data_IF_203154364913
#
_entry.id   IF_203154364913
#
_cell.length_a   1.000
_cell.length_b   1.000
_cell.length_c   1.000
_cell.angle_alpha   90.00
_cell.angle_beta   90.00
_cell.angle_gamma   90.00
#
_symmetry.space_group_name_H-M   'P 1'
#
loop_
_entity.id
_entity.type
_entity.pdbx_description
1 polymer ?
#
# COMPACT_ATOMS: atom_id res chain seq x y z
N UNK A 1 -0.82 20.20 -13.70
CA UNK A 1 -0.44 19.23 -13.58
C UNK A 1 -0.19 18.92 -11.91
N UNK A 2 -0.51 17.98 -11.51
CA UNK A 2 -0.22 17.68 -9.91
C UNK A 2 0.85 16.81 -9.81
N UNK A 3 2.15 18.20 -9.35
CA UNK A 3 3.54 17.49 -9.33
C UNK A 3 3.75 17.34 -7.74
N UNK A 4 4.67 16.18 -7.50
CA UNK A 4 5.27 16.36 -6.46
C UNK A 4 6.21 17.71 -5.80
N UNK A 5 5.80 18.34 -5.25
CA UNK A 5 6.47 19.85 -4.83
C UNK A 5 7.51 19.47 -4.12
N UNK A 6 7.18 18.78 -2.67
CA UNK A 6 7.92 18.48 -1.60
C UNK A 6 8.08 16.96 -1.22
N UNK A 7 9.09 16.29 -0.48
CA UNK A 7 8.73 15.10 -0.16
C UNK A 7 9.37 15.35 1.42
N UNK A 8 8.65 15.00 2.62
CA UNK A 8 9.29 14.75 3.74
C UNK A 8 9.67 13.24 4.38
N UNK A 9 10.49 13.00 4.70
CA UNK A 9 10.86 11.73 5.24
C UNK A 9 11.61 11.69 6.55
N UNK A 10 11.07 10.99 7.66
CA UNK A 10 11.46 10.90 9.00
C UNK A 10 11.52 9.33 9.40
N UNK A 11 11.89 8.91 10.47
CA UNK A 11 12.32 7.83 11.38
C UNK A 11 11.86 8.26 12.62
N UNK A 12 10.42 6.91 12.72
CA UNK A 12 9.40 7.06 13.84
C UNK A 12 10.18 5.65 14.28
N UNK A 13 9.36 5.83 16.10
CA UNK A 13 9.72 4.60 17.05
C UNK A 13 8.45 4.13 17.35
N UNK A 14 8.09 3.03 16.87
CA UNK A 14 6.44 2.67 17.56
C UNK A 14 7.11 0.90 18.05
N UNK A 15 6.95 1.30 19.33
CA UNK A 15 6.54 -0.04 19.87
C UNK A 15 7.41 -0.90 20.02
N UNK A 16 7.67 -1.93 19.18
CA UNK A 16 8.37 -2.81 18.77
C UNK A 16 9.52 -2.71 17.45
N UNK A 17 8.58 -1.80 16.09
CA UNK A 17 9.35 -1.57 15.51
C UNK A 17 10.22 -0.50 15.63
N UNK A 18 11.48 -0.90 15.18
CA UNK A 18 12.69 0.33 15.44
C UNK A 18 12.82 0.69 13.60
N UNK A 19 13.71 1.58 13.46
CA UNK A 19 13.58 2.02 11.84
C UNK A 19 12.16 2.27 11.29
N UNK A 20 11.46 2.75 11.75
CA UNK A 20 10.07 3.02 10.69
C UNK A 20 10.31 3.99 10.06
N UNK A 21 10.36 4.47 8.88
CA UNK A 21 10.46 5.47 7.75
C UNK A 21 9.32 5.82 7.60
N UNK A 22 8.82 6.87 7.98
CA UNK A 22 7.26 7.19 7.21
C UNK A 22 8.07 7.96 6.43
N UNK A 23 6.71 8.36 4.85
CA UNK A 23 7.41 9.07 3.76
C UNK A 23 5.79 10.35 3.46
N UNK A 24 5.94 11.32 3.53
CA UNK A 24 5.31 11.95 3.38
C UNK A 24 5.25 12.75 1.72
N UNK A 25 4.42 12.65 0.58
CA UNK A 25 4.36 12.80 -0.85
C UNK A 25 3.38 14.40 -0.64
N UNK A 26 4.06 15.33 -1.22
CA UNK A 26 3.24 17.31 -0.91
C UNK A 26 3.20 17.49 -2.61
N UNK A 27 1.84 17.61 -3.48
CA UNK A 27 1.90 18.06 -4.14
C UNK A 27 1.24 19.81 -3.92
N UNK A 28 0.89 20.44 -4.86
CA UNK A 28 -0.32 21.77 -4.45
C UNK A 28 -1.68 21.48 -4.17
N UNK A 29 -2.17 20.85 -4.31
CA UNK A 29 -3.68 20.06 -4.00
C UNK A 29 -3.79 18.89 -3.19
N UNK A 30 -3.03 18.25 -3.43
CA UNK A 30 -2.61 17.20 -2.47
C UNK A 30 -1.91 16.76 -1.37
N UNK A 31 -1.66 15.55 -0.33
CA UNK A 31 -0.75 14.83 -0.19
C UNK A 31 -1.33 13.48 0.04
N UNK A 32 0.18 12.09 0.41
CA UNK A 32 -0.15 11.05 0.51
C UNK A 32 0.91 10.38 1.64
N UNK A 33 0.35 9.78 2.04
CA UNK A 33 1.50 9.51 3.17
C UNK A 33 1.80 7.46 3.07
N UNK A 34 2.61 7.15 3.49
CA UNK A 34 3.25 5.77 3.68
C UNK A 34 4.00 5.66 4.82
N UNK A 35 4.35 4.47 5.43
CA UNK A 35 5.11 4.31 6.39
C UNK A 35 5.50 2.42 6.27
N UNK A 36 6.39 1.81 6.44
CA UNK A 36 7.70 0.87 6.15
C UNK A 36 8.68 0.80 7.44
N UNK A 37 8.46 -0.22 7.50
CA UNK A 37 10.34 -0.57 8.35
C UNK A 37 11.22 -0.81 7.04
N UNK A 38 12.81 -0.15 7.77
CA UNK A 38 13.78 -0.22 6.85
C UNK A 38 15.12 -0.22 7.43
N UNK A 39 16.13 -0.70 6.69
CA UNK A 39 17.74 -0.55 7.86
C UNK A 39 18.04 0.35 6.76
N UNK A 40 17.92 0.83 5.51
CA UNK A 40 18.32 1.57 4.75
C UNK A 40 18.55 2.88 5.42
N UNK A 41 19.56 3.59 5.59
CA UNK A 41 19.66 5.26 6.29
C UNK A 41 18.83 5.82 5.62
N UNK A 42 17.84 6.64 6.56
CA UNK A 42 17.21 7.94 6.16
C UNK A 42 18.08 9.30 5.36
N UNK A 43 19.49 9.55 5.40
CA UNK A 43 20.38 10.12 5.23
C UNK A 43 20.53 9.89 3.71
N UNK A 44 20.83 8.37 3.31
CA UNK A 44 21.36 8.00 2.05
C UNK A 44 19.75 7.87 1.01
N UNK A 45 18.57 7.50 2.04
CA UNK A 45 17.09 7.64 1.29
C UNK A 45 17.23 9.22 0.41
N UNK A 46 17.36 10.18 1.58
CA UNK A 46 16.85 11.76 1.10
C UNK A 46 18.20 11.74 0.13
N UNK A 47 19.46 11.66 -0.09
CA UNK A 47 20.32 11.99 -1.12
C UNK A 47 19.88 11.08 -2.34
N UNK A 48 19.64 9.92 -2.64
CA UNK A 48 19.25 8.71 -3.63
C UNK A 48 17.75 9.33 -3.82
N UNK A 49 16.86 9.29 -3.22
CA UNK A 49 15.46 8.93 -3.48
C UNK A 49 14.82 10.55 -3.62
N UNK A 50 15.07 11.78 -2.98
CA UNK A 50 14.20 12.71 -3.07
C UNK A 50 14.65 13.48 -4.62
N UNK A 51 15.78 14.04 -4.63
CA UNK A 51 15.82 14.67 -6.10
C UNK A 51 15.53 14.04 -7.38
N UNK A 52 15.31 12.80 -7.38
CA UNK A 52 15.13 11.81 -8.52
C UNK A 52 13.45 11.59 -8.66
N UNK A 53 12.70 11.78 -7.40
CA UNK A 53 11.34 12.27 -7.50
C UNK A 53 10.60 13.79 -7.63
N UNK A 54 11.24 14.52 -7.11
CA UNK A 54 10.73 15.75 -6.84
C UNK A 54 10.18 16.39 -8.56
N UNK A 55 8.95 16.85 -8.86
CA UNK A 55 9.10 17.25 -9.60
C UNK A 55 8.29 16.33 -11.02
N UNK A 56 8.33 15.15 -10.59
CA UNK A 56 7.11 13.95 -11.24
C UNK A 56 5.92 14.52 -10.60
N UNK A 57 5.22 14.00 -12.08
CA UNK A 57 3.44 14.12 -11.84
C UNK A 57 2.95 12.72 -10.63
N UNK A 58 2.42 13.37 -9.96
CA UNK A 58 1.83 12.23 -8.54
C UNK A 58 0.78 11.13 -9.62
N UNK A 59 0.38 11.90 -10.57
CA UNK A 59 -0.67 11.07 -11.28
C UNK A 59 -0.21 9.94 -12.03
N UNK A 60 1.14 9.52 -12.34
CA UNK A 60 2.27 8.96 -13.16
C UNK A 60 2.63 7.77 -12.44
N UNK A 61 1.99 7.12 -11.89
CA UNK A 61 2.31 5.64 -10.74
C UNK A 61 3.49 4.81 -11.58
N UNK A 62 3.22 4.74 -12.90
CA UNK A 62 4.36 3.56 -13.46
C UNK A 62 5.48 4.03 -13.37
N UNK A 63 5.63 5.50 -14.01
CA UNK A 63 6.60 6.57 -14.07
C UNK A 63 7.77 6.56 -13.03
N UNK A 64 6.79 6.93 -11.70
CA UNK A 64 7.24 6.68 -10.32
C UNK A 64 7.91 5.76 -9.77
N UNK A 65 7.36 4.46 -9.96
CA UNK A 65 7.23 3.07 -9.87
C UNK A 65 9.11 2.75 -10.91
N UNK A 66 9.14 2.97 -12.23
CA UNK A 66 10.36 2.79 -13.02
C UNK A 66 11.52 3.20 -12.22
N UNK A 67 11.15 4.92 -11.72
CA UNK A 67 12.58 5.56 -11.22
C UNK A 67 12.90 5.11 -10.43
N UNK A 68 11.80 4.60 -8.96
CA UNK A 68 12.14 3.76 -7.68
C UNK A 68 12.95 2.52 -7.59
N UNK A 69 12.81 1.95 -8.85
CA UNK A 69 13.65 0.83 -9.12
C UNK A 69 14.60 0.72 -10.20
N UNK A 70 14.86 2.06 -10.55
CA UNK A 70 16.33 1.95 -11.10
C UNK A 70 17.29 2.46 -9.78
N UNK A 71 16.64 3.42 -8.77
CA UNK A 71 17.71 3.99 -8.06
C UNK A 71 17.32 4.02 -6.51
N UNK A 72 16.99 2.56 -6.43
CA UNK A 72 17.51 1.67 -5.29
C UNK A 72 17.05 0.51 -5.64
N UNK A 73 17.62 -0.86 -4.56
CA UNK A 73 17.52 -2.13 -4.74
C UNK A 73 16.40 -2.16 -3.15
N UNK A 74 16.26 -1.29 -2.62
CA UNK A 74 15.33 -1.72 -1.17
C UNK A 74 13.81 -1.66 -1.63
N UNK A 75 13.51 -2.77 -1.34
CA UNK A 75 11.86 -2.82 -2.19
C UNK A 75 10.57 -2.50 -0.80
N UNK A 76 11.14 -2.33 0.02
CA UNK A 76 10.86 -1.38 1.39
C UNK A 76 10.33 -0.22 0.82
N UNK A 77 11.46 0.16 0.70
CA UNK A 77 11.23 2.13 0.21
C UNK A 77 11.03 2.70 -1.02
N UNK A 78 11.19 1.18 -1.99
CA UNK A 78 10.05 1.71 -3.27
C UNK A 78 8.70 1.68 -2.58
N UNK A 79 8.26 0.50 -2.00
CA UNK A 79 6.91 0.70 -1.75
C UNK A 79 6.40 1.85 -0.94
N UNK A 80 7.39 2.33 -0.26
CA UNK A 80 6.84 3.66 0.94
C UNK A 80 6.36 4.78 -0.06
N UNK A 81 7.05 5.01 -1.09
CA UNK A 81 7.21 6.35 -2.01
C UNK A 81 5.96 5.62 -3.21
N UNK A 82 6.13 4.46 -3.40
CA UNK A 82 5.07 4.39 -4.60
C UNK A 82 3.64 4.06 -3.77
N UNK A 83 3.93 4.04 -2.76
CA UNK A 83 2.05 4.16 -1.66
C UNK A 83 1.92 5.44 -1.60
N UNK A 84 2.56 6.40 -0.77
CA UNK A 84 2.56 7.90 -0.97
C UNK A 84 2.32 8.23 -2.19
N UNK A 85 2.71 8.06 -3.12
CA UNK A 85 2.00 8.58 -4.51
C UNK A 85 1.00 8.35 -4.30
N UNK A 86 0.44 6.95 -4.40
CA UNK A 86 -0.90 6.61 -4.82
C UNK A 86 -1.79 7.34 -3.90
N UNK A 87 -1.57 7.29 -2.82
CA UNK A 87 -2.16 7.57 -1.58
C UNK A 87 -2.58 9.42 -2.33
N UNK A 88 -1.70 10.23 -2.75
CA UNK A 88 -1.74 11.74 -3.12
C UNK A 88 -2.12 11.92 -4.06
N UNK A 89 -2.28 10.65 -4.90
CA UNK A 89 -3.23 10.95 -6.47
C UNK A 89 -4.70 10.82 -6.12
N UNK A 90 -4.99 9.53 -4.96
CA UNK A 90 -6.31 9.45 -4.94
C UNK A 90 -6.90 10.55 -4.13
N UNK A 91 -6.10 11.18 -2.83
CA UNK A 91 -6.77 12.23 -2.48
C UNK A 91 -7.01 13.22 -3.05
N UNK A 92 -6.01 13.70 -4.39
CA UNK A 92 -6.25 15.05 -5.82
C UNK A 92 -7.43 14.44 -6.05
N UNK A 93 -8.20 13.47 -6.50
CA UNK A 93 -9.12 12.78 -6.98
C UNK A 93 -10.44 12.85 -6.45
N UNK A 94 -10.06 12.88 -5.24
CA UNK A 94 -11.50 12.89 -4.09
C UNK A 94 -11.81 11.15 -4.05
N UNK A 95 -10.73 10.75 -4.13
CA UNK A 95 -11.18 8.64 -4.40
C UNK A 95 -10.52 8.33 -3.19
N UNK A 96 -11.29 7.09 -2.56
CA UNK A 96 -10.93 6.16 -1.63
C UNK A 96 -9.75 5.63 -2.35
N UNK A 97 -8.50 5.23 -1.50
CA UNK A 97 -7.18 4.55 -2.46
C UNK A 97 -7.60 3.19 -3.23
N UNK A 98 -8.98 2.54 -2.67
CA UNK A 98 -8.80 0.83 -3.08
C UNK A 98 -9.80 1.42 -4.41
N UNK A 99 -10.76 2.34 -4.56
CA UNK A 99 -11.10 2.67 -6.06
C UNK A 99 -10.52 3.42 -7.31
N UNK A 100 -9.30 4.15 -6.35
CA UNK A 100 -8.13 4.68 -7.30
C UNK A 100 -7.75 4.06 -8.00
N UNK A 101 -6.99 2.84 -7.08
CA UNK A 101 -6.17 1.35 -7.46
C UNK A 101 -6.90 0.28 -8.69
N UNK A 102 -8.06 0.32 -8.05
CA UNK A 102 -8.93 -0.80 -8.71
C UNK A 102 -10.27 -0.82 -9.89
N UNK A 103 -10.21 0.82 -9.61
CA UNK A 103 -11.54 1.13 -10.13
C UNK A 103 -12.88 0.93 -9.81
N UNK A 104 -14.19 1.50 -10.41
CA UNK A 104 -15.47 1.03 -9.95
C UNK A 104 -16.04 -0.40 -9.95
N UNK A 105 -14.72 -1.01 -10.14
CA UNK A 105 -14.79 -2.76 -10.07
C UNK A 105 -14.28 -3.34 -8.78
N UNK A 106 -13.53 -2.79 -7.70
CA UNK A 106 -13.08 -3.00 -6.44
C UNK A 106 -13.96 -3.02 -5.72
N UNK A 107 -14.25 -4.05 -5.16
CA UNK A 107 -15.60 -4.91 -4.48
C UNK A 107 -15.42 -5.94 -3.30
N UNK A 108 -14.18 -6.40 -3.98
CA UNK A 108 -13.77 -8.07 -3.62
C UNK A 108 -13.30 -7.73 -2.30
N UNK A 109 -13.53 -7.93 -0.99
CA UNK A 109 -12.68 -7.96 0.30
C UNK A 109 -12.08 -9.48 0.74
N UNK A 110 -10.83 -9.12 0.81
CA UNK A 110 -9.68 -10.25 0.74
C UNK A 110 -10.12 -11.11 1.96
N UNK A 111 -10.01 -12.22 1.83
CA UNK A 111 -10.14 -13.19 3.34
C UNK A 111 -8.91 -12.94 4.12
N UNK A 112 -9.43 -12.88 5.32
CA UNK A 112 -7.94 -12.44 6.68
C UNK A 112 -7.21 -14.33 7.06
N UNK A 113 -6.16 -14.02 6.49
CA UNK A 113 -5.13 -15.27 7.07
C UNK A 113 -4.08 -14.75 8.54
N UNK A 114 -4.81 -15.17 9.39
CA UNK A 114 -4.49 -15.05 10.89
C UNK A 114 -3.97 -16.69 11.46
N UNK A 115 -2.88 -16.79 12.07
CA UNK A 115 -2.05 -17.74 12.80
C UNK A 115 -2.29 -19.25 12.00
N UNK A 116 -2.01 -19.23 10.40
CA UNK A 116 -2.28 -20.08 9.44
C UNK A 116 -3.63 -20.55 9.46
N UNK A 117 -4.68 -19.57 10.06
CA UNK A 117 -6.10 -19.70 9.37
C UNK A 117 -6.57 -19.15 9.09
N UNK A 118 -7.97 -19.47 8.42
CA UNK A 118 -8.49 -17.94 7.18
C UNK A 118 -9.68 -18.08 7.66
N UNK A 119 -9.91 -17.15 7.50
CA UNK A 119 -11.27 -16.04 8.31
C UNK A 119 -12.09 -14.87 7.15
N UNK A 120 -13.42 -14.94 7.10
CA UNK A 120 -13.59 -13.78 6.58
C UNK A 120 -13.85 -12.49 7.34
N UNK A 121 -14.43 -11.33 6.96
CA UNK A 121 -14.37 -10.13 7.55
C UNK A 121 -14.66 -10.10 9.13
N UNK A 122 -16.08 -10.66 9.20
CA UNK A 122 -15.88 -10.70 10.37
C UNK A 122 -15.10 -11.58 11.68
N UNK A 123 -14.14 -12.24 11.22
CA UNK A 123 -13.31 -13.14 11.87
C UNK A 123 -13.94 -14.57 12.11
N UNK A 124 -15.25 -15.06 11.06
CA UNK A 124 -15.35 -16.26 11.19
C UNK A 124 -14.77 -17.33 10.40
N UNK A 125 -14.43 -18.59 11.30
CA UNK A 125 -12.98 -19.63 10.82
C UNK A 125 -13.74 -20.11 9.33
N UNK A 126 -13.21 -19.70 8.12
CA UNK A 126 -13.53 -20.58 6.88
C UNK A 126 -12.60 -21.68 6.85
N UNK A 127 -11.39 -21.87 7.07
CA UNK A 127 -10.54 -23.38 6.59
C UNK A 127 -9.04 -22.83 7.46
N UNK A 128 -8.41 -23.67 7.40
CA UNK A 128 -7.07 -24.11 7.53
C UNK A 128 -6.32 -23.44 6.44
N UNK A 129 -5.18 -22.71 6.73
CA UNK A 129 -4.22 -22.01 5.46
C UNK A 129 -4.30 -23.57 4.48
N UNK A 130 -4.38 -23.13 3.17
CA UNK A 130 -3.81 -23.84 2.23
C UNK A 130 -2.49 -23.54 1.45
N UNK A 131 -2.09 -23.98 0.37
CA UNK A 131 -1.29 -23.24 -0.22
C UNK A 131 -1.44 -22.41 -0.83
N UNK A 132 -0.44 -21.08 -0.87
CA UNK A 132 -0.50 -20.11 -0.87
C UNK A 132 0.74 -19.01 -1.40
N UNK A 133 0.64 -18.26 -2.69
CA UNK A 133 1.71 -17.43 -2.89
C UNK A 133 1.88 -16.09 -2.33
N UNK A 134 2.65 -15.84 -1.53
CA UNK A 134 2.69 -14.43 -1.18
C UNK A 134 3.62 -13.87 -2.01
N UNK A 135 2.73 -12.28 -2.02
CA UNK A 135 3.24 -11.38 -2.97
C UNK A 135 4.38 -10.98 -2.45
N UNK A 136 5.78 -10.22 -2.68
CA UNK A 136 6.62 -9.70 -2.44
C UNK A 136 6.44 -8.19 -2.18
N UNK A 137 6.52 -7.53 -1.50
CA UNK A 137 6.59 -5.93 -1.01
C UNK A 137 7.23 -5.71 -1.72
N UNK A 138 6.95 -4.65 -2.91
CA UNK A 138 8.00 -3.63 -3.77
C UNK A 138 6.80 -2.41 -4.08
N UNK A 139 6.92 -1.53 -5.38
CA UNK A 139 6.05 -0.58 -5.95
C UNK A 139 4.91 -1.57 -6.09
N UNK A 140 3.55 -0.45 -6.24
CA UNK A 140 2.52 -0.94 -6.68
C UNK A 140 2.18 -1.61 -8.10
N UNK A 141 3.00 -1.11 -9.15
CA UNK A 141 3.41 -1.35 -10.26
C UNK A 141 3.68 -3.11 -10.30
N UNK A 142 4.87 -3.76 -9.08
CA UNK A 142 5.67 -4.65 -8.88
C UNK A 142 4.44 -5.98 -8.90
N UNK A 143 4.08 -4.94 -7.32
CA UNK A 143 2.56 -6.07 -6.61
C UNK A 143 1.77 -6.23 -7.70
N UNK A 144 1.29 -5.61 -8.14
CA UNK A 144 -0.14 -5.79 -9.32
C UNK A 144 0.55 -7.11 -10.52
N UNK A 145 1.62 -6.71 -10.85
CA UNK A 145 2.61 -7.47 -12.03
C UNK A 145 2.63 -9.07 -10.88
N UNK A 146 2.87 -9.10 -10.39
CA UNK A 146 3.42 -10.24 -8.91
C UNK A 146 1.92 -11.28 -8.73
N UNK A 147 0.54 -10.74 -8.90
CA UNK A 147 -0.51 -10.93 -8.28
C UNK A 147 -0.98 -12.02 -9.72
N UNK A 148 -0.81 -10.86 -10.93
CA UNK A 148 -1.21 -12.09 -12.06
C UNK A 148 -0.16 -12.75 -12.26
N UNK A 149 0.74 -13.11 -11.87
CA UNK A 149 1.68 -14.36 -12.03
C UNK A 149 1.80 -15.65 -11.16
N UNK A 150 0.17 -15.17 -10.14
CA UNK A 150 -0.40 -16.07 -9.50
C UNK A 150 -0.04 -16.00 -8.13
N UNK A 151 0.70 -14.83 -7.70
CA UNK A 151 0.47 -14.22 -6.36
C UNK A 151 -0.87 -14.50 -5.58
N UNK A 152 -1.22 -14.57 -4.65
CA UNK A 152 -2.81 -14.52 -4.12
C UNK A 152 -2.94 -14.16 -2.22
N UNK A 153 -1.61 -14.07 -1.70
CA UNK A 153 -1.69 -13.19 -0.33
C UNK A 153 -0.62 -12.34 -0.27
N UNK A 154 -1.01 -11.32 0.21
CA UNK A 154 0.00 -9.56 1.00
C UNK A 154 -0.30 -10.04 2.22
N UNK A 155 1.00 -9.55 2.75
CA UNK A 155 1.23 -9.69 4.31
C UNK A 155 0.57 -7.82 4.39
N UNK A 156 0.25 -7.55 5.68
CA UNK A 156 -0.14 -6.02 5.95
C UNK A 156 0.95 -5.81 7.00
N UNK A 157 1.32 -4.29 6.65
CA UNK A 157 2.11 -3.41 7.13
C UNK A 157 2.02 -2.40 7.53
N UNK A 158 1.42 -2.01 6.77
CA UNK A 158 0.19 -0.55 6.86
C UNK A 158 -1.30 -0.49 6.30
N UNK A 159 -2.31 0.07 6.99
CA UNK A 159 -3.26 0.47 6.23
C UNK A 159 -3.69 0.66 4.81
N UNK A 160 -2.51 1.54 3.95
CA UNK A 160 -2.55 1.38 2.72
C UNK A 160 -2.59 -0.22 1.96
N UNK A 161 -2.08 -0.88 2.20
CA UNK A 161 -2.14 -2.89 2.55
C UNK A 161 -3.73 -3.44 2.35
N UNK A 162 -4.66 -2.66 2.83
CA UNK A 162 -5.64 -3.11 3.37
C UNK A 162 -6.91 -2.95 1.91
N UNK A 163 -6.39 -1.38 1.52
CA UNK A 163 -6.95 -0.63 -0.15
C UNK A 163 -6.30 -1.37 -1.66
N UNK A 164 -5.04 -1.42 -1.33
CA UNK A 164 -4.24 -2.59 -2.25
C UNK A 164 -5.03 -3.53 -2.55
N UNK A 165 -4.85 -4.39 -1.39
CA UNK A 165 -5.53 -5.49 -1.52
C UNK A 165 -7.19 -5.91 -2.52
N UNK A 166 -7.63 -5.00 -1.70
CA UNK A 166 -9.53 -4.77 -2.25
C UNK A 166 -9.01 -3.76 -3.88
N UNK A 167 -8.13 -3.09 -4.08
CA UNK A 167 -8.07 -2.64 -5.19
C UNK A 167 -7.65 -3.45 -6.12
N UNK A 168 -6.52 -4.20 -5.78
CA UNK A 168 -6.27 -5.23 -7.17
C UNK A 168 -6.41 -6.60 -6.72
N UNK A 169 -7.68 -7.39 -6.36
CA UNK A 169 -8.19 -8.28 -6.15
C UNK A 169 -7.42 -9.09 -5.38
N UNK A 170 -6.44 -9.12 -4.85
CA UNK A 170 -5.70 -9.71 -3.84
C UNK A 170 -6.39 -10.92 -2.86
N UNK A 171 -6.51 -12.10 -2.97
CA UNK A 171 -7.59 -13.16 -2.46
C UNK A 171 -7.34 -13.11 -1.06
N UNK A 172 -6.10 -12.85 -0.05
CA UNK A 172 -5.60 -12.90 1.27
C UNK A 172 -4.90 -11.91 1.73
N UNK A 173 -5.28 -11.40 2.95
CA UNK A 173 -4.45 -10.12 3.75
C UNK A 173 -3.83 -10.98 4.87
N UNK A 174 -2.34 -11.09 4.95
CA UNK A 174 -1.84 -11.90 6.10
C UNK A 174 -2.12 -11.10 7.17
N UNK A 175 -2.13 -10.84 8.45
CA UNK A 175 -2.24 -10.28 9.35
C UNK A 175 -1.15 -11.33 10.59
N UNK A 176 -0.88 -9.97 11.63
CA UNK A 176 0.06 -10.63 12.63
C UNK A 176 -1.01 -10.17 13.96
N UNK A 177 -1.58 -8.69 13.86
CA UNK A 177 -3.02 -8.93 14.75
C UNK A 177 -4.13 -8.19 14.12
N UNK A 178 -5.19 -8.78 14.85
CA UNK A 178 -6.60 -8.61 14.39
C UNK A 178 -6.73 -7.15 14.10
N UNK A 179 -6.41 -6.06 15.09
CA UNK A 179 -6.43 -4.63 14.84
C UNK A 179 -6.11 -4.62 13.15
N UNK A 180 -5.42 -5.06 12.86
CA UNK A 180 -5.01 -5.03 11.56
C UNK A 180 -5.72 -4.67 10.49
N UNK A 181 -6.92 -5.08 10.82
CA UNK A 181 -8.46 -5.39 10.06
C UNK A 181 -9.04 -4.44 10.07
N UNK A 182 -8.59 -3.71 10.71
CA UNK A 182 -9.65 -2.11 11.40
C UNK A 182 -10.19 -1.24 9.89
N UNK A 183 -9.14 -1.05 8.99
CA UNK A 183 -9.18 -0.56 8.01
C UNK A 183 -9.72 -0.99 6.73
N UNK A 184 -9.69 -2.48 6.49
CA UNK A 184 -10.79 -3.22 5.88
C UNK A 184 -12.36 -3.03 5.88
N UNK A 185 -12.62 -3.11 7.50
CA UNK A 185 -13.75 -3.36 7.90
C UNK A 185 -14.42 -1.71 7.22
N UNK A 186 -13.47 -0.79 7.47
CA UNK A 186 -14.28 0.80 7.04
C UNK A 186 -14.62 0.64 5.16
N UNK A 187 -13.16 -0.34 4.78
CA UNK A 187 -13.60 0.22 2.98
C UNK A 187 -14.72 -0.97 2.71
N UNK A 188 -14.74 -2.47 3.53
CA UNK A 188 -16.53 -2.98 3.71
C UNK A 188 -17.75 -2.23 3.92
N UNK A 189 -17.80 -1.48 4.89
CA UNK A 189 -18.64 -0.70 5.34
C UNK A 189 -19.02 0.52 4.16
N UNK A 190 -17.86 0.87 3.79
CA UNK A 190 -17.65 2.01 2.04
C UNK A 190 -18.80 1.09 1.25
N UNK A 191 -18.35 0.25 1.09
CA UNK A 191 -18.66 -0.80 -0.15
C UNK A 191 -20.08 -1.07 -0.09
N UNK A 192 -20.28 -1.52 1.29
CA UNK A 192 -21.94 -1.86 1.58
C UNK A 192 -22.37 -0.74 1.43
N UNK A 193 -22.43 0.79 1.53
CA UNK A 193 -23.23 1.78 1.02
C UNK A 193 -23.32 2.02 -0.10
N UNK A 194 -22.28 1.30 -0.63
CA UNK A 194 -22.53 1.81 -2.28
C UNK A 194 -23.31 0.64 -3.01
N UNK A 195 -23.58 -0.25 -2.87
CA UNK A 195 -24.71 -1.11 -3.30
C UNK A 195 -26.04 -1.21 -2.70
N UNK A 196 -26.60 -0.29 -1.96
CA UNK A 196 -27.48 0.52 -1.30
C UNK A 196 -28.31 1.39 -2.16
N UNK A 197 -27.37 2.37 -3.15
CA UNK A 197 -27.65 3.67 -3.65
C UNK A 197 -27.90 2.97 -5.37
#
# INVERSE_FOLDING_TARGET
MEIIEDIFVRKLYKKDKRNLLEVDIFSTNSYGKSSVVTEWSIDDIIDVVLPELIGFSILEQRSIDSVLEDITEHSEVRFAFSMATAKAASNFYGLPLYQYLGGIFAKNIPKILYRNKVYDHEMNFLREKGDMRLISLDTLSKIKTQQEKGGNAIKFIEDGICHLAVGFDIEYLEIEEITEINELLRIYEDLSRMEEI
#
